data_IF_669065764557
#
_entry.id   IF_669065764557
#
_cell.length_a   1.000
_cell.length_b   1.000
_cell.length_c   1.000
_cell.angle_alpha   90.00
_cell.angle_beta   90.00
_cell.angle_gamma   90.00
#
_symmetry.space_group_name_H-M   'P 1'
#
loop_
_entity.id
_entity.type
_entity.pdbx_description
1 polymer ?
#
# COMPACT_ATOMS: atom_id res chain seq x y z
N UNK A 1 -13.90 13.90 -2.75
CA UNK A 1 -13.32 13.65 -2.14
C UNK A 1 -12.72 12.14 -1.21
N UNK A 2 -11.76 11.84 -1.35
CA UNK A 2 -11.64 11.52 -0.47
C UNK A 2 -10.49 11.69 0.54
N UNK A 3 -9.91 11.37 1.71
CA UNK A 3 -9.34 12.26 2.72
C UNK A 3 -8.13 11.13 2.88
N UNK A 4 -6.75 12.24 2.64
CA UNK A 4 -5.67 11.34 2.96
C UNK A 4 -4.88 11.68 4.37
N UNK A 5 -4.63 10.70 4.60
CA UNK A 5 -3.50 11.17 6.13
C UNK A 5 -2.14 10.26 5.94
N UNK A 6 -1.23 11.44 6.01
CA UNK A 6 -0.11 10.59 5.84
C UNK A 6 0.98 10.60 6.67
N UNK A 7 1.90 9.44 6.78
CA UNK A 7 2.54 8.98 7.60
C UNK A 7 3.98 8.81 7.31
N UNK A 8 4.90 9.07 8.39
CA UNK A 8 6.33 8.80 7.59
C UNK A 8 6.99 8.14 8.78
N UNK A 9 7.01 7.08 8.44
CA UNK A 9 8.50 6.30 9.67
C UNK A 9 9.62 6.43 9.59
N UNK A 10 9.85 7.35 8.85
CA UNK A 10 11.37 7.95 9.16
C UNK A 10 11.40 9.17 8.18
N UNK A 11 11.55 9.97 9.83
CA UNK A 11 11.34 11.41 9.69
C UNK A 11 12.44 12.64 9.16
N UNK A 12 13.53 12.02 8.85
CA UNK A 12 14.44 12.46 9.00
C UNK A 12 15.37 12.14 7.66
N UNK A 13 15.15 12.58 6.56
CA UNK A 13 16.18 11.82 5.91
C UNK A 13 17.36 12.32 5.69
N UNK A 14 18.54 11.85 5.64
CA UNK A 14 19.48 12.66 5.75
C UNK A 14 20.16 12.71 3.92
N UNK A 15 20.29 12.83 3.31
CA UNK A 15 21.16 13.35 2.22
C UNK A 15 21.75 12.08 2.54
N UNK A 16 21.66 11.09 1.16
CA UNK A 16 22.37 9.86 1.06
C UNK A 16 23.58 9.85 -0.26
N UNK A 17 24.48 9.52 0.16
CA UNK A 17 25.46 9.70 -0.75
C UNK A 17 24.67 9.06 -2.35
N UNK A 18 25.36 9.01 -3.47
CA UNK A 18 24.72 9.49 -5.07
C UNK A 18 24.77 7.56 -4.78
N UNK A 19 26.03 6.81 -4.45
CA UNK A 19 25.60 5.24 -4.25
C UNK A 19 24.09 4.48 -3.58
N UNK A 20 24.03 5.30 -2.82
CA UNK A 20 22.41 4.88 -1.91
C UNK A 20 21.38 5.27 -3.00
N UNK A 21 21.62 5.94 -3.98
CA UNK A 21 20.72 6.70 -5.01
C UNK A 21 19.44 5.32 -4.96
N UNK A 22 19.97 4.42 -5.44
CA UNK A 22 18.49 3.35 -5.31
C UNK A 22 17.49 2.87 -4.46
N UNK A 23 18.20 3.77 -3.50
CA UNK A 23 17.05 3.61 -2.05
C UNK A 23 16.18 4.47 -2.06
N UNK A 24 15.71 4.83 -3.56
CA UNK A 24 14.84 6.16 -3.33
C UNK A 24 13.36 5.80 -2.77
N UNK A 25 12.90 7.31 -2.54
CA UNK A 25 11.55 7.56 -1.85
C UNK A 25 10.39 6.57 -2.21
N UNK A 26 9.68 5.99 -1.50
CA UNK A 26 8.59 4.92 -1.68
C UNK A 26 7.11 5.71 -1.41
N UNK A 27 6.27 6.07 -1.67
CA UNK A 27 5.09 6.37 -1.67
C UNK A 27 4.10 4.91 -1.01
N UNK A 28 4.05 4.60 -0.18
CA UNK A 28 2.43 3.59 0.11
C UNK A 28 1.28 4.30 0.36
N UNK A 29 0.25 3.49 -0.64
CA UNK A 29 -1.25 4.73 -0.27
C UNK A 29 -1.90 3.68 0.08
N UNK A 30 -2.86 3.37 1.19
CA UNK A 30 -3.88 2.30 1.21
C UNK A 30 -5.03 2.89 0.64
N UNK A 31 -6.05 2.42 0.18
CA UNK A 31 -7.35 2.81 -1.04
C UNK A 31 -8.11 1.72 -0.07
N UNK A 32 -9.10 2.91 0.80
CA UNK A 32 -10.34 2.12 1.18
C UNK A 32 -11.50 2.49 0.93
N UNK A 33 -12.45 1.84 1.59
CA UNK A 33 -13.79 2.51 1.95
C UNK A 33 -14.13 1.68 3.35
N UNK A 34 -14.91 2.71 4.03
CA UNK A 34 -15.56 2.49 5.69
C UNK A 34 -16.23 1.66 5.44
N UNK A 35 -16.51 0.63 4.93
CA UNK A 35 -17.77 -0.46 4.64
C UNK A 35 -16.83 -2.35 5.13
N UNK A 36 -15.20 -1.41 5.23
CA UNK A 36 -14.46 -2.80 4.80
C UNK A 36 -13.92 -2.45 6.33
N UNK A 37 -13.61 -3.01 7.52
CA UNK A 37 -12.92 -2.64 8.59
C UNK A 37 -11.91 -2.72 8.33
N UNK A 38 -11.09 -3.34 7.14
CA UNK A 38 -9.39 -4.22 7.35
C UNK A 38 -8.72 -2.81 7.33
N UNK A 39 -8.90 -1.70 6.95
CA UNK A 39 -8.14 -0.67 6.56
C UNK A 39 -7.13 -0.11 7.55
N UNK A 40 -7.39 -0.27 8.60
CA UNK A 40 -6.73 0.32 9.54
C UNK A 40 -5.36 -0.46 10.11
N UNK A 41 -5.58 -1.95 9.84
CA UNK A 41 -5.04 -3.33 10.12
C UNK A 41 -3.87 -3.33 8.58
N UNK A 42 -4.44 -3.09 7.55
CA UNK A 42 -3.67 -3.18 6.58
C UNK A 42 -2.29 -2.12 6.47
N UNK A 43 -2.91 -0.53 7.50
CA UNK A 43 -2.03 0.66 7.33
C UNK A 43 -0.74 -0.04 8.51
N UNK A 44 -1.04 -0.96 9.63
CA UNK A 44 -0.44 -1.15 10.69
C UNK A 44 0.86 -2.26 10.04
N UNK A 45 0.03 -3.16 9.24
CA UNK A 45 1.15 -4.43 8.67
C UNK A 45 1.94 -3.49 7.63
N UNK A 46 1.85 -2.48 7.06
CA UNK A 46 2.51 -2.02 6.14
C UNK A 46 3.71 -1.19 6.59
N UNK A 47 3.17 -0.63 7.93
CA UNK A 47 4.13 -0.01 8.90
C UNK A 47 5.19 -0.79 9.32
N UNK A 48 4.87 -1.93 9.67
CA UNK A 48 5.85 -3.78 10.11
C UNK A 48 6.45 -3.83 9.25
N UNK A 49 6.00 -3.96 7.85
CA UNK A 49 6.80 -4.63 6.83
C UNK A 49 7.79 -3.45 6.02
N UNK A 50 7.49 -1.99 6.15
CA UNK A 50 8.24 -1.01 5.83
C UNK A 50 9.46 -0.76 7.31
N UNK A 51 9.39 -1.21 7.78
CA UNK A 51 10.48 -0.83 9.26
C UNK A 51 11.82 -0.97 8.89
N UNK A 52 12.59 -1.49 8.31
CA UNK A 52 13.88 -1.82 7.75
C UNK A 52 14.01 -1.03 6.85
N UNK A 53 13.09 -0.21 6.20
CA UNK A 53 13.20 0.14 4.86
C UNK A 53 13.87 1.89 4.76
N UNK A 54 14.31 2.22 4.22
CA UNK A 54 14.89 4.02 4.02
C UNK A 54 13.20 4.25 3.21
N UNK A 55 13.30 5.32 3.88
CA UNK A 55 12.35 6.40 2.85
C UNK A 55 11.30 5.82 2.59
N UNK A 56 10.06 5.40 3.24
CA UNK A 56 8.87 4.75 2.65
C UNK A 56 7.71 5.90 3.34
N UNK A 57 6.99 6.49 2.78
CA UNK A 57 5.74 7.35 3.10
C UNK A 57 4.39 6.41 2.80
N UNK A 58 3.48 6.29 4.20
CA UNK A 58 2.66 5.69 3.95
C UNK A 58 1.39 6.26 4.52
N UNK A 59 0.17 6.70 3.09
CA UNK A 59 -0.46 7.61 3.26
C UNK A 59 -1.91 6.64 3.01
N UNK A 60 -3.35 7.35 3.32
CA UNK A 60 -4.21 6.34 3.05
C UNK A 60 -5.40 7.62 2.46
N UNK A 61 -6.27 6.85 1.62
CA UNK A 61 -7.09 7.46 0.56
C UNK A 61 -9.07 6.56 0.94
N UNK A 62 -9.35 7.24 1.14
CA UNK A 62 -10.62 6.72 1.40
C UNK A 62 -11.45 7.12 -0.24
N UNK A 63 -12.02 6.07 -0.38
CA UNK A 63 -13.43 6.12 -0.93
C UNK A 63 -14.43 5.92 -0.90
N UNK A 64 -15.41 6.82 -1.50
CA UNK A 64 -16.79 6.64 -0.82
C UNK A 64 -17.82 6.52 -1.60
N UNK A 65 -17.51 6.55 -3.37
CA UNK A 65 -18.39 6.20 -4.67
C UNK A 65 -17.97 5.13 -5.45
N UNK A 66 -18.71 4.21 -6.38
CA UNK A 66 -18.40 3.56 -7.18
C UNK A 66 -17.33 4.47 -8.08
N UNK A 67 -17.85 5.61 -8.11
CA UNK A 67 -16.63 6.48 -9.28
C UNK A 67 -15.47 6.83 -8.87
N UNK A 68 -15.41 6.98 -8.17
CA UNK A 68 -13.92 6.84 -7.55
C UNK A 68 -13.56 6.13 -7.32
N UNK A 69 -13.83 4.58 -6.78
CA UNK A 69 -13.19 3.64 -6.95
C UNK A 69 -12.61 3.46 -8.44
N UNK A 70 -13.50 4.07 -9.74
CA UNK A 70 -13.23 3.28 -10.63
C UNK A 70 -12.39 4.16 -11.51
N UNK A 71 -11.90 4.95 -10.71
CA UNK A 71 -11.11 6.43 -11.19
C UNK A 71 -9.93 5.84 -11.10
N UNK A 72 -9.85 5.05 -9.72
CA UNK A 72 -8.18 4.66 -9.24
C UNK A 72 -7.33 3.17 -9.98
N UNK A 73 -6.63 2.68 -9.56
CA UNK A 73 -6.59 1.48 -9.54
C UNK A 73 -6.88 0.47 -8.21
N UNK A 74 -8.51 0.80 -8.30
CA UNK A 74 -8.61 -0.10 -6.61
C UNK A 74 -8.92 -1.54 -7.09
N UNK A 75 -8.80 -2.14 -6.61
CA UNK A 75 -9.10 -4.05 -6.21
C UNK A 75 -10.08 -4.01 -5.16
N UNK A 76 -10.58 -3.84 -4.60
CA UNK A 76 -11.15 -4.12 -3.66
C UNK A 76 -10.52 -3.55 -2.15
N UNK A 77 -11.28 -3.23 -1.17
CA UNK A 77 -10.67 -2.19 -0.02
C UNK A 77 -10.04 -3.82 0.77
N UNK A 78 -8.62 -3.50 1.51
CA UNK A 78 -7.86 -2.21 0.92
C UNK A 78 -7.26 -2.72 0.01
N UNK A 79 -6.41 -1.66 -0.91
CA UNK A 79 -5.76 -1.49 -1.97
C UNK A 79 -4.33 -0.99 -1.69
N UNK A 80 -3.65 -1.36 -1.28
CA UNK A 80 -1.92 -1.30 -1.25
C UNK A 80 -1.51 -1.27 -2.71
N UNK A 81 -1.18 -0.03 -3.04
CA UNK A 81 -0.36 0.64 -4.21
C UNK A 81 1.02 1.47 -3.56
N UNK A 82 1.72 1.32 -4.23
CA UNK A 82 3.18 1.48 -4.16
C UNK A 82 3.58 1.92 -5.30
N UNK A 83 3.76 3.81 -4.83
CA UNK A 83 4.03 4.28 -6.06
C UNK A 83 2.73 4.11 -7.34
N UNK A 84 1.61 4.45 -6.89
CA UNK A 84 0.93 4.52 -7.63
C UNK A 84 0.16 2.86 -8.99
N UNK A 85 0.99 1.89 -8.34
CA UNK A 85 0.62 0.49 -8.62
C UNK A 85 0.43 -0.82 -7.55
N UNK A 86 -0.31 -1.32 -7.86
CA UNK A 86 -0.64 -2.35 -6.74
C UNK A 86 0.55 -3.17 -6.29
N UNK A 87 0.56 -3.49 -5.50
CA UNK A 87 1.89 -3.97 -4.65
C UNK A 87 1.88 -5.57 -5.18
N UNK A 88 0.40 -6.13 -5.45
CA UNK A 88 0.92 -7.63 -6.29
C UNK A 88 0.21 -7.44 -7.41
N UNK A 89 0.40 -8.62 -8.14
CA UNK A 89 0.53 -8.52 -9.18
C UNK A 89 -0.60 -9.16 -10.00
N UNK A 90 -1.20 -10.23 -9.19
CA UNK A 90 -2.76 -10.21 -9.30
C UNK A 90 -3.37 -9.68 -8.96
N UNK A 91 -3.37 -8.35 -9.13
CA UNK A 91 -4.47 -7.38 -8.62
C UNK A 91 -5.60 -7.57 -9.47
N UNK A 92 -6.71 -7.92 -9.66
CA UNK A 92 -8.07 -7.21 -10.24
C UNK A 92 -8.96 -6.20 -10.41
N UNK A 93 -8.32 -4.70 -10.33
CA UNK A 93 -9.39 -3.94 -10.84
C UNK A 93 -10.39 -3.90 -10.63
N UNK A 94 -11.28 -2.94 -10.02
CA UNK A 94 -12.86 -2.93 -9.82
C UNK A 94 -13.52 -1.73 -9.77
N UNK A 95 -14.80 -1.75 -10.20
CA UNK A 95 -15.41 -0.33 -10.34
C UNK A 95 -16.53 -0.41 -9.14
N UNK A 96 -16.07 -0.65 -8.40
CA UNK A 96 -17.47 -0.35 -7.45
C UNK A 96 -16.79 -0.31 -5.98
N UNK A 97 -17.70 -0.14 -4.74
CA UNK A 97 -16.83 -0.32 -3.60
C UNK A 97 -17.26 -1.89 -2.63
N UNK A 98 -15.88 -2.44 -2.52
CA UNK A 98 -16.17 -3.92 -2.53
C UNK A 98 -15.02 -4.46 -1.71
N UNK A 99 -15.01 -5.48 -1.00
CA UNK A 99 -13.88 -6.15 -0.09
C UNK A 99 -12.94 -6.49 -0.92
N UNK A 100 -11.36 -6.46 -0.40
CA UNK A 100 -10.80 -6.92 -1.66
C UNK A 100 -9.94 -8.33 -0.67
N UNK A 101 -9.76 -9.90 -1.10
CA UNK A 101 -9.55 -10.63 -0.89
C UNK A 101 -7.88 -11.23 -0.95
N UNK A 102 -7.04 -11.54 -0.29
CA UNK A 102 -5.26 -11.91 -0.59
C UNK A 102 -5.59 -13.19 -0.62
N UNK A 103 -4.24 -13.33 -1.56
CA UNK A 103 -3.70 -15.21 -1.41
C UNK A 103 -2.74 -14.73 -0.88
N UNK A 104 -2.97 -15.72 0.50
CA UNK A 104 -1.24 -15.84 1.42
C UNK A 104 -1.33 -17.62 1.76
N UNK A 105 -0.08 -17.90 2.09
CA UNK A 105 0.17 -18.79 3.24
C UNK A 105 -1.03 -19.53 3.96
N UNK A 106 -1.75 -18.93 4.14
CA UNK A 106 -2.59 -19.65 5.18
C UNK A 106 -4.34 -19.48 4.18
N UNK A 107 -4.23 -19.11 3.29
CA UNK A 107 -5.39 -19.23 2.42
C UNK A 107 -6.18 -17.77 2.00
N UNK A 108 -7.13 -17.57 1.90
CA UNK A 108 -7.53 -16.47 0.99
C UNK A 108 -7.85 -15.37 2.34
N UNK A 109 -7.40 -14.72 3.14
CA UNK A 109 -7.57 -13.51 3.91
C UNK A 109 -7.91 -12.09 3.23
N UNK A 110 -8.54 -11.25 3.84
CA UNK A 110 -8.96 -10.27 3.93
C UNK A 110 -7.84 -9.01 3.84
N UNK A 111 -6.89 -9.52 4.38
CA UNK A 111 -5.02 -8.55 4.09
C UNK A 111 -3.76 -9.49 3.78
N UNK A 112 -3.08 -9.20 3.31
CA UNK A 112 -1.67 -9.51 2.95
C UNK A 112 -1.33 -9.96 3.97
N UNK A 113 -0.33 -10.88 4.56
CA UNK A 113 0.73 -10.67 5.29
C UNK A 113 2.20 -10.03 5.34
N UNK A 114 2.34 -10.06 6.53
CA UNK A 114 3.50 -8.36 6.69
C UNK A 114 4.76 -9.08 5.90
N UNK A 115 4.80 -10.33 5.65
CA UNK A 115 6.04 -10.68 4.99
C UNK A 115 5.68 -11.10 3.82
N UNK A 116 4.61 -10.87 3.17
CA UNK A 116 4.42 -10.22 1.58
C UNK A 116 4.46 -9.11 1.57
N UNK A 117 4.01 -8.08 2.61
CA UNK A 117 4.09 -6.61 1.66
C UNK A 117 5.61 -6.56 2.10
N UNK A 118 6.09 -6.89 3.08
CA UNK A 118 7.73 -6.59 3.01
C UNK A 118 8.95 -7.00 1.75
N UNK A 119 8.39 -8.37 0.93
CA UNK A 119 8.77 -8.57 -0.05
C UNK A 119 8.36 -7.77 -1.60
N UNK A 120 7.42 -7.25 -1.51
CA UNK A 120 6.87 -6.29 -2.22
C UNK A 120 7.61 -4.98 -2.39
N UNK A 121 7.48 -4.33 -1.44
CA UNK A 121 8.41 -3.75 -0.96
C UNK A 121 9.46 -3.45 -1.40
N UNK A 122 10.31 -4.56 -0.97
CA UNK A 122 11.59 -4.77 -1.50
C UNK A 122 12.13 -4.85 -2.97
N UNK A 123 11.29 -5.92 -3.58
CA UNK A 123 11.00 -5.76 -5.31
C UNK A 123 10.99 -4.69 -5.62
N UNK A 124 9.84 -3.39 -5.45
CA UNK A 124 9.69 -2.02 -5.72
C UNK A 124 11.09 -1.47 -5.66
N UNK A 125 11.45 -1.30 -4.49
CA UNK A 125 12.77 -0.79 -3.73
C UNK A 125 14.26 -0.74 -4.83
N UNK A 126 14.12 -2.24 -5.42
CA UNK A 126 15.26 -2.77 -5.87
C UNK A 126 15.13 -2.14 -7.77
N UNK A 127 14.15 -1.91 -8.15
CA UNK A 127 13.52 -1.82 -9.07
C UNK A 127 14.11 -0.30 -9.76
N UNK A 128 15.04 0.69 -9.38
CA UNK A 128 14.81 1.73 -9.68
C UNK A 128 15.66 1.93 -11.19
#
# INVERSE_FOLDING_TARGET
AGEIVRRRPYLKVKRLPALYAHNRHMRVEIVYFDGCPNWQEAGARVGAAAAGLADVEITYRRVTTDEEAAALPFAGSPTILIDGTDAFDDAVPVTELACRVYQTDTGLMGLPTVTQLNEALRRRQSRS
#
